data_IF_760102618507
#
_entry.id   IF_760102618507
#
_cell.length_a   1.000
_cell.length_b   1.000
_cell.length_c   1.000
_cell.angle_alpha   90.00
_cell.angle_beta   90.00
_cell.angle_gamma   90.00
#
_symmetry.space_group_name_H-M   'P 1'
#
loop_
_entity.id
_entity.type
_entity.pdbx_description
1 polymer ?
#
# COMPACT_ATOMS: atom_id res chain seq x y z
N UNK A 1 -15.75 -0.25 -6.96
CA UNK A 1 -15.65 -0.27 -8.54
C UNK A 1 -15.56 -1.11 -8.87
N UNK A 2 -16.68 -1.75 -9.84
CA UNK A 2 -16.37 -3.24 -10.38
C UNK A 2 -15.55 -3.23 -11.85
N UNK A 3 -15.35 -4.50 -11.75
CA UNK A 3 -14.45 -5.04 -12.62
C UNK A 3 -14.77 -4.85 -14.27
N UNK A 4 -16.57 -4.62 -14.64
CA UNK A 4 -16.82 -4.10 -16.24
C UNK A 4 -16.45 -2.42 -16.05
N UNK A 5 -16.26 -1.29 -14.98
CA UNK A 5 -16.19 -0.19 -15.06
C UNK A 5 -15.01 0.44 -15.20
N UNK A 6 -13.79 -0.97 -14.73
CA UNK A 6 -12.53 -0.36 -14.49
C UNK A 6 -12.20 -0.75 -15.59
N UNK A 7 -12.49 -1.96 -16.40
CA UNK A 7 -11.80 -2.16 -17.81
C UNK A 7 -12.57 -1.21 -18.77
N UNK A 8 -14.01 -0.50 -18.89
CA UNK A 8 -14.49 0.48 -19.64
C UNK A 8 -13.42 1.82 -19.10
N UNK A 9 -13.07 2.15 -18.01
CA UNK A 9 -12.04 3.16 -17.64
C UNK A 9 -11.04 3.15 -18.41
N UNK A 10 -10.10 2.01 -18.19
CA UNK A 10 -8.77 1.38 -18.69
C UNK A 10 -8.91 1.45 -20.33
N UNK A 11 -9.80 0.97 -20.73
CA UNK A 11 -10.20 0.79 -22.44
C UNK A 11 -10.34 2.65 -22.87
N UNK A 12 -10.52 3.27 -22.09
CA UNK A 12 -11.08 4.92 -22.45
C UNK A 12 -9.71 5.62 -22.48
N UNK A 13 -9.33 5.37 -21.24
CA UNK A 13 -7.23 6.03 -21.46
C UNK A 13 -6.56 5.32 -22.71
N UNK A 14 -6.71 4.33 -23.08
CA UNK A 14 -6.03 3.46 -23.93
C UNK A 14 -6.32 3.95 -25.34
N UNK A 15 -7.65 4.64 -25.98
CA UNK A 15 -8.11 4.93 -26.72
C UNK A 15 -7.45 5.87 -27.52
N UNK A 16 -6.54 5.06 -28.32
CA UNK A 16 -5.76 5.47 -29.87
C UNK A 16 -6.05 6.85 -30.57
N UNK A 17 -7.39 6.95 -30.88
CA UNK A 17 -7.85 8.26 -31.24
C UNK A 17 -7.79 9.35 -29.88
N UNK A 18 -8.12 9.41 -29.28
CA UNK A 18 -8.13 9.88 -28.17
C UNK A 18 -6.39 11.07 -27.59
N UNK A 19 -5.89 9.68 -27.06
CA UNK A 19 -4.50 9.79 -27.09
C UNK A 19 -3.80 10.85 -28.86
N UNK A 20 -3.88 10.70 -29.23
CA UNK A 20 -3.33 10.91 -30.93
C UNK A 20 -4.40 12.35 -30.79
N UNK A 21 -5.14 13.16 -30.37
CA UNK A 21 -5.38 14.52 -30.50
C UNK A 21 -5.23 14.75 -29.24
N UNK A 22 -5.16 14.00 -28.34
CA UNK A 22 -4.53 15.19 -27.10
C UNK A 22 -2.89 15.24 -27.33
N UNK A 23 -2.38 14.00 -28.20
CA UNK A 23 -1.06 15.00 -28.67
C UNK A 23 -0.48 15.84 -29.86
N UNK A 24 -1.76 15.83 -30.56
CA UNK A 24 -1.97 17.20 -31.28
C UNK A 24 -2.39 18.43 -30.90
N UNK A 25 -3.68 18.49 -29.79
CA UNK A 25 -3.73 19.54 -29.35
C UNK A 25 -2.89 19.74 -27.77
N UNK A 26 -1.84 19.26 -27.80
CA UNK A 26 -0.76 19.34 -27.03
C UNK A 26 -0.15 20.64 -27.42
N UNK A 27 0.09 20.95 -29.05
CA UNK A 27 1.25 21.38 -29.34
C UNK A 27 0.38 23.09 -30.16
N UNK A 28 -1.07 22.95 -30.17
CA UNK A 28 -2.34 23.98 -30.57
C UNK A 28 -2.53 24.63 -29.17
N UNK A 29 -3.21 23.94 -28.63
CA UNK A 29 -4.09 24.26 -27.43
C UNK A 29 -3.89 23.22 -25.61
N UNK A 30 -2.69 23.53 -25.37
CA UNK A 30 -2.51 22.69 -24.20
C UNK A 30 -3.55 22.79 -23.06
N UNK A 31 -4.53 23.90 -23.00
CA UNK A 31 -5.63 23.52 -22.10
C UNK A 31 -6.53 22.46 -22.36
N UNK A 32 -6.67 22.88 -23.86
CA UNK A 32 -7.76 21.71 -24.40
C UNK A 32 -7.13 20.15 -24.44
N UNK A 33 -6.01 20.09 -24.76
CA UNK A 33 -5.30 19.15 -24.14
C UNK A 33 -5.28 18.20 -22.87
N UNK A 34 -5.33 18.68 -21.97
CA UNK A 34 -5.56 18.66 -19.90
C UNK A 34 -6.68 18.27 -20.18
N UNK A 35 -7.77 18.95 -20.50
CA UNK A 35 -9.05 18.97 -20.64
C UNK A 35 -9.66 17.69 -20.98
N UNK A 36 -9.49 17.17 -22.30
CA UNK A 36 -9.64 16.01 -22.58
C UNK A 36 -8.61 14.63 -22.07
N UNK A 37 -7.39 15.10 -21.93
CA UNK A 37 -6.86 13.71 -20.99
C UNK A 37 -7.49 13.74 -19.90
N UNK A 38 -7.77 14.55 -18.66
CA UNK A 38 -8.36 14.30 -17.52
C UNK A 38 -9.76 13.79 -17.74
N UNK A 39 -10.50 13.80 -18.99
CA UNK A 39 -12.07 13.59 -19.15
C UNK A 39 -11.63 11.97 -19.40
N UNK A 40 -10.71 11.08 -19.64
CA UNK A 40 -10.67 10.26 -19.71
C UNK A 40 -9.64 9.37 -18.90
N UNK A 41 -9.06 9.95 -18.40
CA UNK A 41 -8.29 9.46 -16.96
C UNK A 41 -8.87 8.39 -16.29
N UNK A 42 -8.52 7.04 -16.04
CA UNK A 42 -8.63 6.51 -14.90
C UNK A 42 -8.07 6.99 -13.33
N UNK A 43 -7.22 7.73 -13.60
CA UNK A 43 -6.70 8.30 -12.20
C UNK A 43 -7.48 9.33 -11.70
N UNK A 44 -8.70 9.80 -12.41
CA UNK A 44 -9.57 11.08 -12.14
C UNK A 44 -10.90 10.28 -11.59
N UNK A 45 -11.61 11.06 -10.49
CA UNK A 45 -13.18 10.69 -10.23
C UNK A 45 -14.20 11.01 -10.94
N UNK A 46 -14.74 10.06 -11.79
CA UNK A 46 -15.92 10.75 -12.49
C UNK A 46 -17.23 9.84 -11.55
N UNK A 47 -16.80 9.91 -10.53
CA UNK A 47 -18.14 9.50 -9.54
C UNK A 47 -18.44 7.56 -9.41
N UNK A 48 -17.83 6.54 -10.03
CA UNK A 48 -17.44 5.45 -10.22
C UNK A 48 -16.43 4.77 -9.67
N UNK A 49 -15.25 5.56 -9.41
CA UNK A 49 -14.17 5.25 -8.60
C UNK A 49 -13.07 5.60 -9.36
N UNK A 50 -11.76 5.24 -8.73
CA UNK A 50 -10.46 5.47 -9.56
C UNK A 50 -8.96 4.88 -9.39
N UNK A 51 -8.36 4.94 -10.00
CA UNK A 51 -6.95 4.60 -9.58
C UNK A 51 -6.11 5.80 -8.94
N UNK A 52 -6.04 6.05 -7.94
CA UNK A 52 -5.41 7.48 -7.35
C UNK A 52 -4.36 7.22 -6.93
N UNK A 53 -3.59 6.78 -6.23
CA UNK A 53 -2.63 6.58 -5.56
C UNK A 53 -1.20 5.50 -5.95
N UNK A 54 -0.36 6.35 -6.92
CA UNK A 54 0.60 6.27 -7.39
C UNK A 54 1.95 5.89 -6.48
N UNK A 55 2.01 3.87 -6.84
CA UNK A 55 2.98 3.34 -5.74
C UNK A 55 3.96 3.66 -6.32
N UNK A 56 4.19 2.70 -7.07
CA UNK A 56 5.45 2.40 -8.27
C UNK A 56 6.40 1.24 -7.56
N UNK A 57 7.83 1.40 -7.93
CA UNK A 57 8.52 0.24 -7.47
C UNK A 57 8.91 0.05 -5.84
N UNK A 58 8.01 0.30 -5.06
CA UNK A 58 8.02 0.81 -3.55
C UNK A 58 7.24 -0.20 -2.53
N UNK A 59 7.10 -0.21 -1.35
CA UNK A 59 6.01 -0.76 -0.70
C UNK A 59 4.71 -0.80 -1.02
N UNK A 60 4.14 0.26 -1.50
CA UNK A 60 3.40 0.61 -1.99
C UNK A 60 2.18 1.07 -0.24
N UNK A 61 1.03 0.46 -0.27
CA UNK A 61 0.31 0.86 0.68
C UNK A 61 0.34 -0.05 2.09
N UNK A 62 1.77 -0.44 2.15
CA UNK A 62 1.58 -1.25 3.34
C UNK A 62 2.11 -2.48 3.18
N UNK A 63 2.90 -2.93 2.09
CA UNK A 63 3.55 -3.72 1.88
C UNK A 63 4.93 -4.18 2.74
N UNK A 64 5.02 -5.32 3.35
CA UNK A 64 6.23 -5.65 3.98
C UNK A 64 7.52 -6.44 3.28
N UNK A 65 8.79 -6.05 4.08
CA UNK A 65 9.92 -6.36 3.07
C UNK A 65 10.80 -6.71 4.55
N UNK A 66 12.26 -7.74 4.03
CA UNK A 66 13.30 -7.68 4.84
C UNK A 66 13.78 -6.50 4.93
N UNK A 67 15.02 -6.35 5.70
CA UNK A 67 16.00 -5.42 5.98
C UNK A 67 17.44 -5.79 5.89
N UNK A 68 18.13 -5.27 5.34
CA UNK A 68 19.78 -5.73 5.28
C UNK A 68 20.46 -4.48 6.01
N UNK A 69 20.69 -3.85 7.06
CA UNK A 69 21.13 -2.48 7.69
C UNK A 69 19.69 -1.61 7.03
N UNK A 70 19.96 -0.70 6.52
CA UNK A 70 18.91 0.23 6.07
C UNK A 70 18.48 0.55 4.59
N UNK A 71 18.91 -1.00 4.40
CA UNK A 71 18.14 -1.29 3.06
C UNK A 71 17.34 -2.23 2.92
N UNK A 72 16.28 -1.78 2.15
CA UNK A 72 14.92 -2.84 1.89
C UNK A 72 14.97 -4.10 1.12
N UNK A 73 14.93 -5.15 1.24
CA UNK A 73 14.76 -5.95 0.43
C UNK A 73 13.67 -6.25 -0.68
N UNK A 74 13.48 -5.31 -1.37
CA UNK A 74 12.26 -5.65 -1.89
C UNK A 74 11.12 -6.94 -2.46
N UNK A 75 10.04 -7.38 -2.09
CA UNK A 75 10.01 -8.33 -2.74
C UNK A 75 9.61 -8.59 -4.43
N UNK A 76 9.89 -9.45 -5.22
CA UNK A 76 9.48 -9.77 -6.47
C UNK A 76 8.24 -10.26 -6.59
N UNK A 77 7.75 -10.16 -7.46
CA UNK A 77 6.22 -10.56 -7.94
C UNK A 77 6.01 -11.96 -7.48
N UNK A 78 4.66 -12.32 -6.95
CA UNK A 78 4.37 -13.75 -6.28
C UNK A 78 4.58 -14.71 -7.90
N UNK A 79 4.54 -16.09 -7.09
CA UNK A 79 4.65 -17.09 -8.88
C UNK A 79 3.13 -18.26 -8.77
N UNK A 80 3.14 -17.70 -7.07
CA UNK A 80 1.61 -18.87 -6.89
C UNK A 80 0.67 -18.22 -6.56
N UNK A 81 -0.78 -18.34 -6.91
CA UNK A 81 -1.48 -18.07 -5.65
C UNK A 81 -2.61 -19.38 -5.45
N UNK A 82 -3.42 -19.39 -4.22
CA UNK A 82 -4.35 -20.27 -3.78
C UNK A 82 -5.39 -19.02 -2.48
N UNK A 83 -6.52 -19.64 -3.41
CA UNK A 83 -7.78 -19.28 -2.58
C UNK A 83 -8.04 -19.71 -1.30
N UNK A 84 -8.09 -19.21 -0.32
CA UNK A 84 -8.57 -20.12 0.75
C UNK A 84 -9.71 -20.06 1.20
N UNK A 85 -10.73 -18.65 1.32
CA UNK A 85 -11.81 -18.56 1.11
C UNK A 85 -12.70 -17.72 0.03
N UNK A 86 -13.88 -17.52 -0.80
CA UNK A 86 -13.94 -17.04 -1.21
C UNK A 86 -15.37 -16.54 -1.14
N UNK A 87 -15.82 -16.28 0.18
CA UNK A 87 -17.45 -16.08 1.14
C UNK A 87 -17.92 -14.40 0.63
N UNK A 88 -19.24 -14.71 0.85
CA UNK A 88 -19.67 -12.90 1.51
C UNK A 88 -19.18 -12.46 2.61
N UNK A 89 -18.62 -12.69 3.62
CA UNK A 89 -17.91 -12.58 4.69
C UNK A 89 -16.42 -12.45 4.95
N UNK A 90 -16.12 -12.75 4.18
CA UNK A 90 -14.51 -13.05 3.77
C UNK A 90 -13.71 -13.37 2.90
N UNK A 91 -12.43 -12.75 2.40
CA UNK A 91 -12.38 -13.23 1.33
C UNK A 91 -10.32 -13.58 2.04
N UNK A 92 -9.96 -14.74 1.26
CA UNK A 92 -9.14 -14.97 2.24
C UNK A 92 -7.91 -16.06 1.02
N UNK A 93 -6.80 -15.53 0.86
CA UNK A 93 -5.51 -15.90 -0.37
C UNK A 93 -4.15 -15.73 0.37
N UNK A 94 -3.47 -17.19 -0.27
CA UNK A 94 -2.42 -17.23 -0.26
C UNK A 94 -1.50 -16.86 -1.36
N UNK A 95 -0.23 -16.24 -1.61
CA UNK A 95 0.54 -16.17 -2.12
C UNK A 95 1.85 -16.94 -1.93
N UNK A 96 3.08 -17.03 -2.71
CA UNK A 96 4.11 -17.78 -2.27
C UNK A 96 4.61 -16.46 -3.94
N UNK A 97 5.99 -16.11 -3.26
CA UNK A 97 6.57 -15.46 -4.04
C UNK A 97 7.69 -16.22 -4.71
N UNK A 98 8.30 -15.58 -6.02
CA UNK A 98 9.73 -15.53 -5.94
C UNK A 98 10.60 -15.59 -5.28
N UNK A 99 11.86 -16.19 -5.24
CA UNK A 99 12.86 -16.56 -3.83
C UNK A 99 13.67 -15.08 -4.39
N UNK A 100 13.82 -14.65 -2.69
CA UNK A 100 14.25 -13.99 -2.56
C UNK A 100 16.11 -14.10 -2.27
N UNK A 101 16.81 -12.99 -2.40
CA UNK A 101 18.47 -13.19 -2.21
C UNK A 101 18.32 -12.39 -1.09
N UNK A 102 19.01 -12.92 0.03
CA UNK A 102 19.25 -12.47 1.70
C UNK A 102 20.36 -13.17 1.78
N UNK A 103 21.13 -11.52 2.13
CA UNK A 103 22.69 -12.11 2.73
C UNK A 103 23.43 -13.13 2.07
N UNK A 104 23.12 -12.97 0.69
CA UNK A 104 23.92 -13.88 -0.39
C UNK A 104 23.00 -15.49 -0.50
N UNK A 105 22.09 -16.29 0.30
CA UNK A 105 21.50 -17.00 -0.24
C UNK A 105 20.25 -16.66 -1.23
N UNK A 106 20.15 -16.81 -1.96
CA UNK A 106 19.09 -17.01 -3.03
C UNK A 106 17.61 -17.97 -3.24
N UNK A 107 17.46 -18.16 -1.91
CA UNK A 107 16.34 -19.38 -1.88
C UNK A 107 15.54 -19.29 -0.66
N UNK A 108 15.41 -18.47 -0.11
CA UNK A 108 14.52 -17.37 0.68
C UNK A 108 13.69 -17.04 0.12
N UNK A 109 12.24 -17.94 0.54
CA UNK A 109 10.63 -17.80 -0.34
C UNK A 109 9.88 -17.40 1.02
N UNK A 110 9.34 -16.24 0.40
CA UNK A 110 8.21 -15.42 1.57
C UNK A 110 6.55 -16.24 1.06
N UNK A 111 5.94 -16.51 1.94
CA UNK A 111 4.67 -17.18 1.82
C UNK A 111 3.75 -15.28 2.42
N UNK A 112 2.93 -15.40 1.98
CA UNK A 112 1.97 -14.09 2.23
C UNK A 112 0.39 -14.66 2.08
N UNK A 113 -0.38 -15.08 3.44
CA UNK A 113 -1.66 -15.08 3.72
C UNK A 113 -2.44 -13.64 3.85
N UNK A 114 -3.28 -13.29 2.82
CA UNK A 114 -3.79 -12.52 3.16
C UNK A 114 -5.17 -12.57 3.05
N UNK A 115 -6.16 -11.97 4.28
CA UNK A 115 -7.54 -12.04 4.60
C UNK A 115 -8.24 -10.18 4.59
N UNK A 116 -9.38 -10.70 4.15
CA UNK A 116 -10.02 -9.66 3.94
C UNK A 116 -11.72 -9.60 4.44
N UNK A 117 -11.86 -9.18 5.65
CA UNK A 117 -13.51 -9.32 6.01
C UNK A 117 -14.16 -8.31 5.83
N UNK A 118 -15.46 -8.70 5.28
CA UNK A 118 -16.31 -7.73 4.90
C UNK A 118 -16.35 -6.81 6.10
N UNK A 119 -16.59 -5.26 4.99
CA UNK A 119 -16.69 -4.13 6.35
C UNK A 119 -15.70 -3.08 6.85
N UNK A 120 -14.50 -4.48 6.65
CA UNK A 120 -13.18 -3.59 7.15
C UNK A 120 -12.28 -3.11 6.13
N UNK A 121 -11.66 -1.85 6.68
CA UNK A 121 -11.28 -1.04 6.09
C UNK A 121 -9.49 -1.70 5.94
N UNK A 122 -9.25 -2.31 6.59
CA UNK A 122 -8.12 -3.25 6.60
C UNK A 122 -8.24 -4.39 6.74
N UNK A 123 -7.32 -5.02 5.46
CA UNK A 123 -6.74 -6.47 5.14
C UNK A 123 -5.90 -7.29 6.34
N UNK A 124 -5.90 -8.50 6.85
CA UNK A 124 -4.55 -9.22 7.48
C UNK A 124 -3.77 -9.46 6.39
N UNK A 125 -2.22 -9.31 7.56
CA UNK A 125 -1.50 -10.19 6.12
C UNK A 125 -0.39 -10.97 7.45
N UNK A 126 -0.47 -11.94 7.08
CA UNK A 126 0.53 -12.95 7.65
C UNK A 126 1.53 -13.32 7.01
N UNK A 127 2.87 -13.31 7.40
CA UNK A 127 3.93 -13.32 6.21
C UNK A 127 4.61 -14.86 6.93
N UNK A 128 5.45 -15.40 6.26
CA UNK A 128 6.78 -16.63 6.52
C UNK A 128 7.58 -16.36 5.14
N UNK A 129 8.69 -16.62 5.98
CA UNK A 129 9.83 -17.01 5.18
C UNK A 129 10.39 -18.78 5.26
N UNK A 130 10.51 -19.04 4.16
CA UNK A 130 11.67 -20.50 4.17
C UNK A 130 12.89 -20.01 4.11
N UNK A 131 14.07 -21.10 4.48
CA UNK A 131 15.09 -21.47 4.46
C UNK A 131 15.79 -19.36 4.99
N UNK A 132 15.41 -19.13 5.68
CA UNK A 132 16.04 -18.14 6.62
C UNK A 132 16.61 -18.99 7.55
N UNK A 133 18.37 -18.50 7.95
CA UNK A 133 19.18 -19.25 8.76
C UNK A 133 18.99 -17.87 10.33
N UNK A 134 18.90 -16.99 10.20
CA UNK A 134 19.07 -15.82 11.07
C UNK A 134 17.95 -14.87 11.25
N UNK A 135 17.37 -14.78 12.39
CA UNK A 135 17.10 -13.21 12.41
C UNK A 135 17.19 -11.83 11.90
N UNK A 136 16.47 -11.10 11.70
CA UNK A 136 16.74 -9.90 10.90
C UNK A 136 15.41 -8.93 10.62
N UNK A 137 15.50 -7.90 10.84
CA UNK A 137 14.55 -6.57 10.81
C UNK A 137 13.38 -7.15 9.13
N UNK A 138 12.37 -7.01 9.47
CA UNK A 138 11.66 -6.73 8.88
C UNK A 138 11.09 -5.77 8.49
N UNK A 139 10.18 -5.10 8.04
CA UNK A 139 9.84 -3.58 8.07
C UNK A 139 8.38 -3.73 6.83
N UNK A 140 7.23 -2.94 7.48
CA UNK A 140 6.02 -2.78 7.11
C UNK A 140 6.24 -1.08 6.42
N UNK A 141 6.14 -0.84 5.43
CA UNK A 141 6.13 0.44 4.48
C UNK A 141 5.24 0.90 3.96
N UNK A 142 5.05 2.45 3.64
CA UNK A 142 4.03 3.27 3.04
C UNK A 142 4.63 4.51 2.71
N UNK A 143 4.26 4.21 0.87
CA UNK A 143 5.02 5.22 0.46
C UNK A 143 5.06 6.74 0.27
N UNK A 144 5.56 7.79 0.46
CA UNK A 144 5.59 8.89 0.15
C UNK A 144 5.78 9.25 -0.71
N UNK A 145 4.86 10.76 -1.37
CA UNK A 145 4.10 11.17 -2.74
C UNK A 145 5.18 12.50 -2.52
N UNK A 146 4.91 12.85 -1.21
CA UNK A 146 5.19 14.38 -0.81
C UNK A 146 6.55 14.29 0.29
N UNK A 147 7.38 14.83 0.64
CA UNK A 147 8.77 14.87 1.80
C UNK A 147 8.14 15.09 3.16
N UNK A 148 7.40 16.17 2.84
CA UNK A 148 6.60 16.82 3.75
C UNK A 148 5.15 16.59 4.42
N UNK A 149 4.43 14.86 3.39
CA UNK A 149 3.51 14.95 3.74
C UNK A 149 3.05 14.11 5.19
N UNK A 150 1.54 14.22 5.78
CA UNK A 150 1.08 14.42 7.09
C UNK A 150 1.19 13.22 6.98
N UNK A 151 2.35 12.55 8.45
CA UNK A 151 2.19 11.24 9.08
C UNK A 151 2.65 11.20 10.23
N UNK A 152 1.70 10.12 10.72
CA UNK A 152 2.10 9.73 11.91
C UNK A 152 2.90 8.19 12.19
N UNK A 153 3.35 8.20 12.74
CA UNK A 153 5.01 7.20 13.22
C UNK A 153 4.67 6.66 14.52
N UNK A 154 3.94 6.19 15.05
CA UNK A 154 3.61 5.74 16.63
C UNK A 154 4.04 4.53 16.72
N UNK A 155 5.33 4.13 16.92
CA UNK A 155 5.55 3.09 17.83
C UNK A 155 5.30 2.23 19.03
N UNK A 156 4.67 3.11 19.92
CA UNK A 156 4.56 2.88 21.12
C UNK A 156 2.64 2.24 20.95
N UNK A 157 2.00 2.98 19.90
CA UNK A 157 0.87 2.49 19.87
C UNK A 157 0.35 1.14 18.87
N UNK A 158 1.72 1.22 17.90
CA UNK A 158 1.85 0.16 17.26
C UNK A 158 1.10 0.37 15.95
N UNK A 159 1.07 1.89 15.56
CA UNK A 159 0.74 1.90 14.04
C UNK A 159 1.51 3.19 13.26
N UNK A 160 0.96 3.41 11.56
CA UNK A 160 2.19 3.93 11.05
C UNK A 160 0.72 4.52 9.67
N UNK A 161 0.49 5.70 9.62
CA UNK A 161 -0.07 6.44 8.53
C UNK A 161 0.32 7.71 7.61
N UNK A 162 -0.05 7.92 7.03
CA UNK A 162 0.56 8.62 5.47
C UNK A 162 -0.74 9.48 5.25
N UNK A 163 -0.97 10.34 4.89
CA UNK A 163 -2.17 11.15 4.03
C UNK A 163 -1.76 11.77 2.71
N UNK A 164 -2.33 10.97 1.23
CA UNK A 164 -2.13 11.17 -0.12
C UNK A 164 -2.91 12.11 -0.42
N UNK A 165 -2.50 12.96 -1.41
CA UNK A 165 -3.40 14.00 -1.86
C UNK A 165 -3.95 13.73 -2.93
N UNK A 166 -3.64 11.94 -3.56
CA UNK A 166 -3.75 11.38 -4.96
C UNK A 166 -2.92 12.20 -5.97
N UNK A 167 -3.55 11.35 -7.23
CA UNK A 167 -2.56 12.01 -8.42
C UNK A 167 -3.24 13.15 -8.67
N UNK A 168 -4.12 13.60 -8.83
CA UNK A 168 -5.06 15.33 -9.11
C UNK A 168 -4.64 15.95 -7.99
N UNK A 169 -3.55 16.78 -8.51
CA UNK A 169 -3.79 17.27 -7.23
C UNK A 169 -4.31 18.97 -7.53
N UNK A 170 -5.29 18.97 -8.21
CA UNK A 170 -6.46 19.84 -8.75
C UNK A 170 -7.54 19.52 -8.37
N UNK A 171 -7.40 18.61 -7.19
CA UNK A 171 -8.30 18.48 -5.99
C UNK A 171 -9.89 17.87 -6.90
N UNK A 172 -10.08 17.29 -7.13
CA UNK A 172 -10.94 16.78 -7.63
C UNK A 172 -11.21 15.02 -7.27
N UNK A 173 -10.01 14.75 -6.73
CA UNK A 173 -10.00 13.91 -6.19
C UNK A 173 -10.20 13.00 -4.90
N UNK A 174 -9.76 14.19 -3.96
CA UNK A 174 -9.70 14.13 -2.73
C UNK A 174 -8.26 13.84 -2.00
N UNK A 175 -8.72 12.94 -0.63
CA UNK A 175 -7.93 12.52 0.18
C UNK A 175 -7.81 10.64 0.48
N UNK A 176 -6.71 10.13 0.54
CA UNK A 176 -6.39 8.99 0.59
C UNK A 176 -5.92 8.89 2.26
N UNK A 177 -6.24 8.37 3.05
CA UNK A 177 -5.56 7.91 4.02
C UNK A 177 -5.34 6.64 4.05
N UNK A 178 -3.68 6.20 4.32
CA UNK A 178 -3.19 5.36 4.46
C UNK A 178 -2.68 4.84 5.51
N UNK A 179 -3.27 2.85 5.89
CA UNK A 179 -2.10 3.10 7.76
C UNK A 179 -2.09 1.63 7.93
N UNK A 180 -1.11 1.14 8.50
CA UNK A 180 -0.37 -0.05 8.99
C UNK A 180 -0.69 -0.15 10.33
N UNK A 181 -1.26 -1.41 11.04
CA UNK A 181 -1.09 -1.94 12.47
C UNK A 181 -0.61 -3.39 13.00
N UNK A 182 -0.12 -2.95 13.80
CA UNK A 182 1.09 -4.23 14.38
C UNK A 182 0.39 -4.68 15.69
N UNK A 183 -0.27 -6.30 15.72
CA UNK A 183 -0.66 -6.92 16.75
C UNK A 183 0.95 -6.88 17.77
N UNK A 184 2.26 -7.59 17.14
CA UNK A 184 3.32 -7.33 17.97
C UNK A 184 3.72 -5.89 18.05
N UNK A 185 4.80 -5.73 19.37
CA UNK A 185 5.86 -4.46 18.55
C UNK A 185 6.18 -4.32 18.41
N UNK A 186 6.53 -3.10 17.41
CA UNK A 186 7.46 -1.76 16.16
C UNK A 186 8.36 -1.37 17.48
N UNK A 187 9.92 -2.43 17.22
CA UNK A 187 11.02 -1.59 17.52
C UNK A 187 10.99 -0.28 17.09
N UNK A 188 11.02 0.32 16.07
CA UNK A 188 10.74 1.72 15.40
C UNK A 188 9.60 2.00 14.17
N UNK A 189 9.53 3.46 14.38
CA UNK A 189 8.49 3.45 13.30
C UNK A 189 9.08 5.09 12.78
N UNK A 190 9.68 5.03 11.80
CA UNK A 190 10.17 6.64 11.12
C UNK A 190 9.70 6.73 9.99
N UNK A 191 9.85 7.84 9.27
CA UNK A 191 9.65 8.22 7.65
C UNK A 191 11.52 8.52 7.33
N UNK A 192 12.02 7.99 5.87
CA UNK A 192 12.56 7.35 5.25
C UNK A 192 12.84 8.28 4.19
N UNK A 193 13.37 9.05 3.60
CA UNK A 193 13.90 10.06 2.75
C UNK A 193 14.30 8.88 1.70
N UNK A 194 14.17 9.04 0.44
CA UNK A 194 14.88 8.68 -0.43
C UNK A 194 15.92 9.58 -1.08
N UNK A 195 16.95 9.36 -1.93
CA UNK A 195 17.85 10.26 -2.24
C UNK A 195 17.72 10.58 -4.06
N UNK A 196 17.61 11.63 -4.47
CA UNK A 196 17.37 11.87 -5.80
C UNK A 196 17.72 10.16 -7.08
N UNK A 197 18.68 9.47 -6.65
CA UNK A 197 19.11 8.41 -7.52
C UNK A 197 17.54 7.36 -7.21
N UNK A 198 17.44 7.02 -6.12
CA UNK A 198 16.65 6.21 -5.77
C UNK A 198 15.34 6.44 -5.88
N UNK A 199 15.23 7.88 -6.21
CA UNK A 199 13.18 8.91 -6.07
C UNK A 199 13.19 8.19 -7.54
N UNK A 200 14.18 8.43 -8.72
CA UNK A 200 14.01 8.19 -9.89
C UNK A 200 14.10 6.20 -10.07
N UNK A 201 14.61 5.56 -9.30
CA UNK A 201 14.66 4.22 -9.71
C UNK A 201 13.25 4.08 -8.71
N UNK A 202 12.32 4.42 -7.58
CA UNK A 202 11.50 4.30 -7.44
C UNK A 202 10.30 5.27 -7.87
N UNK A 203 10.38 5.08 -9.38
CA UNK A 203 9.01 5.95 -9.74
C UNK A 203 8.47 7.65 -9.20
N UNK A 204 9.48 8.30 -8.90
CA UNK A 204 9.16 9.41 -8.59
C UNK A 204 8.58 9.44 -7.19
N UNK A 205 8.56 8.12 -6.05
CA UNK A 205 8.23 8.61 -4.58
C UNK A 205 9.74 9.04 -4.05
N UNK A 206 9.20 10.01 -2.90
CA UNK A 206 9.65 10.78 -2.51
C UNK A 206 10.59 9.80 -1.16
N UNK A 207 9.83 9.04 -0.63
CA UNK A 207 10.52 8.64 0.81
C UNK A 207 9.56 6.76 0.85
N UNK A 208 9.45 6.81 2.36
CA UNK A 208 8.42 5.49 3.19
C UNK A 208 8.30 6.50 4.65
N UNK A 209 7.10 5.77 4.77
CA UNK A 209 7.10 5.82 6.08
C UNK A 209 7.10 4.33 6.75
N UNK A 210 8.08 4.22 7.29
CA UNK A 210 8.29 2.14 8.20
C UNK A 210 7.72 2.36 9.60
N UNK A 211 7.46 1.34 9.71
CA UNK A 211 7.10 0.12 11.42
C UNK A 211 8.54 -0.96 10.77
N UNK A 212 9.54 -1.02 11.40
CA UNK A 212 10.43 -1.81 11.65
C UNK A 212 10.25 -2.89 12.71
N UNK A 213 10.45 -4.14 12.96
CA UNK A 213 10.33 -5.17 13.78
C UNK A 213 11.40 -6.01 13.52
N UNK A 214 11.26 -7.24 14.26
CA UNK A 214 12.34 -8.10 13.94
C UNK A 214 11.66 -9.34 13.48
N UNK A 215 11.96 -10.11 13.12
CA UNK A 215 11.33 -11.75 12.15
C UNK A 215 12.52 -12.82 12.42
N UNK A 216 12.27 -13.49 13.03
CA UNK A 216 12.82 -15.03 13.59
C UNK A 216 12.89 -16.29 12.33
N UNK A 217 13.30 -16.47 12.03
CA UNK A 217 13.19 -18.14 11.29
C UNK A 217 11.98 -18.90 11.77
N UNK A 218 11.03 -19.02 11.03
CA UNK A 218 10.02 -20.22 11.33
C UNK A 218 9.07 -19.56 12.42
N UNK A 219 8.95 -17.88 12.66
CA UNK A 219 8.22 -17.68 13.01
C UNK A 219 7.21 -16.86 11.88
N UNK A 220 6.12 -16.41 12.61
CA UNK A 220 4.64 -15.75 11.27
C UNK A 220 5.42 -14.18 11.54
N UNK A 221 4.94 -13.26 10.74
CA UNK A 221 4.99 -11.85 10.78
C UNK A 221 3.65 -10.83 10.56
N UNK A 222 2.82 -11.08 11.35
CA UNK A 222 1.29 -10.57 11.38
C UNK A 222 1.39 -8.96 11.46
N UNK A 223 0.69 -8.58 10.56
CA UNK A 223 0.07 -7.18 10.26
C UNK A 223 -1.22 -6.74 9.89
N UNK A 224 -1.99 -5.47 9.94
CA UNK A 224 -2.84 -4.92 9.37
C UNK A 224 -2.45 -3.70 8.48
N UNK A 225 -3.11 -3.66 7.34
CA UNK A 225 -3.07 -2.28 6.30
C UNK A 225 -4.26 -2.57 5.35
N UNK A 226 -4.74 -0.89 5.12
CA UNK A 226 -5.51 -1.00 4.07
C UNK A 226 -5.70 0.93 3.95
N UNK A 227 -7.14 1.54 3.71
CA UNK A 227 -6.98 2.47 3.36
C UNK A 227 -8.46 3.12 3.90
N UNK A 228 -8.35 4.50 3.94
CA UNK A 228 -9.79 5.09 3.81
C UNK A 228 -9.62 6.68 2.70
N UNK A 229 -11.10 6.54 2.17
CA UNK A 229 -10.73 7.82 1.04
C UNK A 229 -11.79 8.98 1.84
N UNK A 230 -11.59 9.98 2.31
CA UNK A 230 -12.25 11.62 2.50
C UNK A 230 -13.69 11.45 2.27
N UNK A 231 -13.62 11.43 1.01
CA UNK A 231 -15.32 11.46 0.65
C UNK A 231 -16.46 10.73 0.87
N UNK A 232 -15.23 9.12 1.34
CA UNK A 232 -16.11 8.17 1.88
C UNK A 232 -16.63 8.42 3.37
N UNK A 233 -16.42 7.61 4.57
CA UNK A 233 -16.85 7.43 5.78
C UNK A 233 -16.11 8.39 7.07
N UNK A 234 -14.74 7.92 6.57
CA UNK A 234 -13.84 8.52 7.52
C UNK A 234 -13.47 10.33 6.43
N UNK A 235 -13.66 11.19 7.16
CA UNK A 235 -13.77 12.16 6.42
C UNK A 235 -12.01 13.08 6.86
N UNK A 236 -11.42 12.95 7.71
CA UNK A 236 -10.33 13.58 8.69
C UNK A 236 -9.15 12.92 8.92
N UNK A 237 -7.80 13.03 8.59
CA UNK A 237 -6.83 12.48 9.01
C UNK A 237 -7.04 11.81 10.48
N UNK A 238 -7.35 12.97 11.54
CA UNK A 238 -7.65 12.75 13.15
C UNK A 238 -8.64 11.51 13.38
N UNK A 239 -9.59 11.46 12.70
CA UNK A 239 -10.42 10.27 12.48
C UNK A 239 -9.72 8.90 11.91
N UNK A 240 -8.77 9.48 11.08
CA UNK A 240 -8.60 7.91 10.69
C UNK A 240 -6.92 7.50 11.12
N UNK A 241 -6.58 8.65 12.21
CA UNK A 241 -5.40 7.90 13.29
C UNK A 241 -5.98 7.64 14.56
N UNK A 242 -6.86 8.04 14.89
CA UNK A 242 -8.36 7.53 15.96
C UNK A 242 -8.48 5.95 15.79
N UNK A 243 -9.15 5.64 14.62
CA UNK A 243 -9.39 4.38 14.24
C UNK A 243 -8.20 3.75 14.23
N UNK A 244 -6.83 4.08 13.54
CA UNK A 244 -5.80 2.94 13.74
C UNK A 244 -5.51 2.92 14.97
N UNK A 245 -4.72 3.64 15.82
CA UNK A 245 -4.94 3.33 17.20
C UNK A 245 -5.16 2.88 18.01
N UNK A 246 -6.89 2.79 17.81
CA UNK A 246 -7.91 1.82 18.53
C UNK A 246 -7.67 0.58 17.92
N UNK A 247 -7.82 0.44 16.48
CA UNK A 247 -7.50 -0.82 15.60
C UNK A 247 -6.26 -1.32 16.22
N UNK A 248 -4.92 -0.83 16.36
CA UNK A 248 -3.70 -1.49 17.04
C UNK A 248 -4.30 -1.91 18.77
N UNK A 249 -4.67 -0.76 19.28
CA UNK A 249 -5.12 -1.31 20.83
C UNK A 249 -5.80 -2.64 20.94
N UNK A 250 -7.08 -2.75 20.16
CA UNK A 250 -8.14 -3.74 19.80
C UNK A 250 -6.54 -5.28 20.01
N UNK A 251 -6.51 -5.29 18.91
CA UNK A 251 -5.25 -6.36 18.65
C UNK A 251 -4.10 -6.42 19.53
N UNK A 252 -4.16 -5.60 20.17
CA UNK A 252 -2.85 -5.88 21.35
C UNK A 252 -3.12 -6.14 22.57
N UNK A 253 -4.88 -6.06 23.13
CA UNK A 253 -5.64 -6.51 24.11
C UNK A 253 -6.98 -7.46 23.37
N UNK A 254 -7.00 -8.61 22.57
CA UNK A 254 -8.09 -8.88 22.31
C UNK A 254 -8.92 -9.67 23.17
N UNK A 255 -10.32 -9.73 22.86
CA UNK A 255 -11.42 -10.10 23.61
C UNK A 255 -11.26 -11.64 24.35
N UNK A 256 -11.50 -11.66 25.19
CA UNK A 256 -11.62 -12.69 25.84
C UNK A 256 -12.90 -13.64 25.78
N UNK A 257 -13.42 -14.71 25.15
CA UNK A 257 -14.44 -15.05 25.62
C UNK A 257 -14.01 -16.43 26.03
N UNK A 258 -14.96 -16.38 26.89
CA UNK A 258 -15.23 -17.32 28.22
C UNK A 258 -16.53 -18.07 28.07
N UNK A 259 -16.46 -19.90 27.85
CA UNK A 259 -18.26 -20.41 27.61
C UNK A 259 -18.26 -20.70 29.19
#
# INVERSE_FOLDING_TARGET
TTQPVLEGMYAEELNKEKRAKIAELRKTDPTAASELQRAISYHIDHGYGMDCYAVGPTLGCGTAALMQGDTIIYPYCYRTQEILDNGPLRFTVKLEFNPLVVRGDSNVIETRVITLDAGSYLNKAVISYTNMKEAMPVTTGIVLREPDGVVAADAANGYITYVDPTTDRKGGNGKIFIGAAFPAQVKEAKVVLLSEKEKKERGGADGHVLAISEYEPGSEYTYYWGSAWNKGAIKTVDVWNKYMAEYAQKLRAPLTVAY
#
